data_IF_543919777920
#
_entry.id   IF_543919777920
#
_cell.length_a   1.000
_cell.length_b   1.000
_cell.length_c   1.000
_cell.angle_alpha   90.00
_cell.angle_beta   90.00
_cell.angle_gamma   90.00
#
_symmetry.space_group_name_H-M   'P 1'
#
loop_
_entity.id
_entity.type
_entity.pdbx_description
1 polymer ?
#
# COMPACT_ATOMS: atom_id res chain seq x y z
N UNK A 1 6.51 6.89 -0.38
CA UNK A 1 5.67 6.49 -0.38
C UNK A 1 5.42 5.18 -0.09
N UNK A 2 4.66 4.43 1.43
CA UNK A 2 4.81 3.06 2.07
C UNK A 2 3.13 2.69 2.10
N UNK A 3 2.57 1.66 1.34
CA UNK A 3 1.75 0.38 1.41
C UNK A 3 0.59 1.03 1.19
N UNK A 4 0.78 2.11 0.04
CA UNK A 4 -0.13 3.07 -0.49
C UNK A 4 0.33 3.58 -1.74
N UNK A 5 -0.67 3.99 -2.95
CA UNK A 5 -0.58 4.74 -3.72
C UNK A 5 -2.16 5.57 -4.14
N UNK A 6 -1.98 6.67 -4.51
CA UNK A 6 -3.18 7.52 -4.94
C UNK A 6 -4.07 6.50 -5.81
N UNK A 7 -5.47 6.06 -5.63
CA UNK A 7 -6.22 5.89 -5.98
C UNK A 7 -6.45 5.23 -7.44
N UNK A 8 -5.08 4.47 -8.21
CA UNK A 8 -5.54 4.14 -9.15
C UNK A 8 -5.71 3.09 -9.72
N UNK A 9 -6.26 1.91 -9.10
CA UNK A 9 -6.72 0.85 -9.14
C UNK A 9 -8.19 0.96 -8.24
N UNK A 10 -8.35 2.10 -7.27
CA UNK A 10 -9.50 2.40 -7.35
C UNK A 10 -10.49 3.69 -6.61
N UNK A 11 -11.78 3.35 -7.53
CA UNK A 11 -12.54 4.68 -7.78
C UNK A 11 -12.45 5.76 -6.31
N UNK A 12 -12.14 6.91 -6.75
CA UNK A 12 -12.90 8.05 -6.34
C UNK A 12 -14.11 8.14 -6.16
N UNK A 13 -14.78 7.39 -5.44
CA UNK A 13 -16.16 7.83 -5.59
C UNK A 13 -16.64 8.85 -4.73
N UNK A 14 -16.74 9.86 -5.62
CA UNK A 14 -17.18 11.08 -5.33
C UNK A 14 -18.63 11.71 -4.41
N UNK A 15 -19.79 11.18 -5.20
CA UNK A 15 -20.49 10.69 -4.74
C UNK A 15 -21.27 9.49 -3.58
N UNK A 16 -20.30 8.77 -3.55
CA UNK A 16 -20.74 7.66 -1.88
C UNK A 16 -20.11 8.22 -1.08
N UNK A 17 -19.35 9.16 -0.94
CA UNK A 17 -18.56 10.20 0.42
C UNK A 17 -19.50 11.50 0.56
N UNK A 18 -20.24 11.76 -1.11
CA UNK A 18 -21.97 12.61 -0.63
C UNK A 18 -22.58 12.37 0.00
N UNK A 19 -23.36 10.92 0.04
CA UNK A 19 -24.54 10.55 0.26
C UNK A 19 -23.73 10.25 1.84
N UNK A 20 -22.68 9.32 2.14
CA UNK A 20 -22.15 9.01 3.21
C UNK A 20 -22.49 10.45 4.49
N UNK A 21 -22.23 11.43 3.81
CA UNK A 21 -22.41 12.53 5.02
C UNK A 21 -23.59 13.15 4.77
N UNK A 22 -24.37 13.03 3.77
CA UNK A 22 -26.00 13.31 4.00
C UNK A 22 -26.59 12.52 4.83
N UNK A 23 -26.44 11.00 5.11
CA UNK A 23 -26.65 9.98 5.69
C UNK A 23 -26.56 10.53 7.20
N UNK A 24 -25.44 11.21 7.38
CA UNK A 24 -24.68 11.54 8.84
C UNK A 24 -25.68 12.91 9.64
N UNK A 25 -26.21 13.49 8.15
CA UNK A 25 -26.84 14.70 8.38
C UNK A 25 -27.80 14.71 8.73
N UNK A 26 -28.87 13.48 8.33
CA UNK A 26 -29.94 13.27 8.24
C UNK A 26 -30.29 12.63 10.05
N UNK A 27 -29.33 11.85 10.36
CA UNK A 27 -29.60 11.42 11.80
C UNK A 27 -29.58 12.48 12.47
N UNK A 28 -28.45 13.95 12.38
CA UNK A 28 -28.33 14.65 13.34
C UNK A 28 -29.86 16.01 13.25
N UNK A 29 -31.29 15.35 12.32
CA UNK A 29 -31.83 16.52 11.87
C UNK A 29 -31.24 18.09 11.27
N UNK A 30 -30.51 17.54 10.57
CA UNK A 30 -29.42 18.84 10.07
C UNK A 30 -29.86 18.79 8.37
N UNK A 31 -30.80 17.77 7.66
CA UNK A 31 -30.65 17.79 6.25
C UNK A 31 -32.20 16.94 6.04
N UNK A 32 -32.86 17.17 5.11
CA UNK A 32 -34.10 16.47 4.48
C UNK A 32 -33.57 15.36 3.46
N UNK A 33 -34.66 14.73 3.21
CA UNK A 33 -34.25 13.76 1.58
C UNK A 33 -34.43 14.70 0.75
N UNK A 34 -32.79 15.14 0.21
CA UNK A 34 -33.08 15.82 -1.39
C UNK A 34 -32.23 17.13 -0.88
N UNK A 35 -32.38 17.53 0.07
CA UNK A 35 -31.81 18.73 0.42
C UNK A 35 -29.96 18.94 1.67
N UNK A 36 -29.25 17.56 0.74
CA UNK A 36 -28.38 17.45 1.90
C UNK A 36 -27.22 17.99 1.49
N UNK A 37 -27.26 18.35 0.68
CA UNK A 37 -25.55 19.71 0.30
C UNK A 37 -25.61 20.89 0.00
N UNK A 38 -26.36 21.66 1.12
CA UNK A 38 -26.68 23.01 1.62
C UNK A 38 -25.69 23.84 2.19
N UNK A 39 -25.49 25.25 2.01
CA UNK A 39 -25.19 25.79 3.35
C UNK A 39 -25.56 25.21 4.41
N UNK A 40 -26.94 25.87 4.66
CA UNK A 40 -27.74 25.25 5.90
C UNK A 40 -27.27 23.88 6.66
N UNK A 41 -27.42 22.72 6.00
CA UNK A 41 -26.83 21.75 6.30
C UNK A 41 -25.70 21.62 7.03
N UNK A 42 -24.30 22.44 6.35
CA UNK A 42 -23.27 22.41 6.53
C UNK A 42 -23.08 23.39 8.09
N UNK A 43 -23.95 24.64 7.91
CA UNK A 43 -24.00 25.35 9.05
C UNK A 43 -24.44 24.58 10.44
N UNK A 44 -25.81 23.86 10.14
CA UNK A 44 -26.47 23.30 11.02
C UNK A 44 -25.35 21.56 11.86
N UNK A 45 -24.60 20.99 11.02
CA UNK A 45 -23.53 20.73 11.05
C UNK A 45 -22.57 21.27 12.01
N UNK A 46 -22.00 21.82 11.92
CA UNK A 46 -21.01 22.92 12.44
C UNK A 46 -21.28 22.96 14.29
N UNK A 47 -22.86 23.75 14.11
CA UNK A 47 -23.30 23.43 15.76
C UNK A 47 -23.48 22.05 16.39
N UNK A 48 -23.55 21.08 15.90
CA UNK A 48 -23.70 19.49 16.07
C UNK A 48 -22.49 19.18 17.13
N UNK A 49 -22.74 19.08 18.35
CA UNK A 49 -21.55 18.71 19.13
C UNK A 49 -20.83 17.36 18.56
N UNK A 50 -19.17 17.33 18.61
CA UNK A 50 -18.27 16.76 18.15
C UNK A 50 -18.03 15.22 17.96
N UNK A 51 -18.45 14.98 19.46
CA UNK A 51 -18.46 13.78 20.07
C UNK A 51 -19.64 13.20 19.54
N UNK A 52 -20.84 13.44 19.37
CA UNK A 52 -21.97 12.74 18.75
C UNK A 52 -21.85 12.83 17.24
N UNK A 53 -20.76 13.48 16.53
CA UNK A 53 -20.52 13.82 14.88
C UNK A 53 -19.65 12.25 14.79
N UNK A 54 -18.33 12.27 15.57
CA UNK A 54 -17.74 11.48 15.65
C UNK A 54 -18.16 10.02 15.29
N UNK A 55 -18.85 10.18 16.62
CA UNK A 55 -19.70 8.57 17.34
C UNK A 55 -20.78 8.23 16.22
N UNK A 56 -21.27 8.83 15.56
CA UNK A 56 -22.24 8.02 14.90
C UNK A 56 -21.24 8.18 13.09
N UNK A 57 -20.66 8.73 13.00
CA UNK A 57 -19.71 8.85 11.69
C UNK A 57 -18.57 7.41 11.52
N UNK A 58 -17.75 7.46 12.94
CA UNK A 58 -17.44 6.11 13.19
C UNK A 58 -17.97 4.81 13.28
N UNK A 59 -19.46 4.81 13.71
CA UNK A 59 -19.96 3.89 13.88
C UNK A 59 -20.78 3.48 12.29
N UNK A 60 -21.13 4.12 11.89
CA UNK A 60 -21.89 4.36 10.30
C UNK A 60 -20.62 3.72 9.59
N UNK A 61 -18.88 4.31 9.43
CA UNK A 61 -17.80 3.48 8.44
C UNK A 61 -17.68 1.97 8.55
N UNK A 62 -17.83 1.85 10.18
CA UNK A 62 -17.34 0.52 9.93
C UNK A 62 -18.40 -0.63 10.06
N UNK A 63 -19.49 -0.07 10.87
CA UNK A 63 -20.78 -1.11 9.91
C UNK A 63 -20.55 -1.47 8.71
N UNK A 64 -20.25 -0.24 7.46
CA UNK A 64 -20.80 -0.51 6.35
C UNK A 64 -19.07 -1.05 5.87
N UNK A 65 -17.87 -0.92 6.43
CA UNK A 65 -16.80 -1.89 6.09
C UNK A 65 -15.50 -2.00 7.10
N UNK A 66 -15.93 -3.25 7.76
CA UNK A 66 -15.24 -3.64 9.06
C UNK A 66 -13.44 -4.11 8.16
N UNK A 67 -12.43 -3.73 9.39
CA UNK A 67 -12.72 -3.33 10.61
C UNK A 67 -12.58 -1.85 10.93
N UNK A 68 -12.11 -0.94 10.35
CA UNK A 68 -11.65 0.33 10.47
C UNK A 68 -12.94 1.20 9.98
N UNK A 69 -13.03 1.24 8.96
CA UNK A 69 -14.32 2.15 7.94
C UNK A 69 -13.37 2.58 6.59
N UNK A 70 -12.32 1.98 6.43
CA UNK A 70 -11.98 2.50 4.95
C UNK A 70 -12.30 2.84 3.96
N UNK A 71 -12.67 4.03 3.56
CA UNK A 71 -13.44 4.04 2.67
C UNK A 71 -14.14 4.41 2.16
N UNK A 72 -14.71 5.08 3.65
CA UNK A 72 -15.94 5.14 3.82
C UNK A 72 -16.35 6.89 3.67
N UNK A 73 -15.58 7.60 4.56
CA UNK A 73 -15.25 9.07 4.15
C UNK A 73 -14.03 9.21 3.82
N UNK A 74 -12.98 9.80 2.44
CA UNK A 74 -12.33 9.64 1.74
C UNK A 74 -11.92 10.52 0.63
N UNK A 75 -10.82 10.79 0.51
CA UNK A 75 -10.62 12.33 -0.63
C UNK A 75 -11.00 12.41 -1.87
N UNK A 76 -12.15 13.26 -2.25
CA UNK A 76 -12.93 13.43 -3.82
C UNK A 76 -12.28 14.01 -4.43
N UNK A 77 -12.58 13.78 -5.82
CA UNK A 77 -11.89 14.92 -6.62
C UNK A 77 -13.14 15.88 -6.79
N UNK A 78 -13.10 16.94 -6.90
CA UNK A 78 -13.51 18.58 -6.44
C UNK A 78 -13.65 19.38 -7.87
N UNK A 79 -12.88 19.05 -8.90
CA UNK A 79 -12.42 19.81 -10.02
C UNK A 79 -11.10 20.95 -9.35
N UNK A 80 -11.00 21.26 -8.51
CA UNK A 80 -9.43 22.23 -7.94
C UNK A 80 -8.45 21.63 -7.42
N UNK A 81 -8.40 21.41 -6.06
CA UNK A 81 -7.61 20.43 -5.68
C UNK A 81 -6.73 19.25 -5.96
N UNK A 82 -8.18 18.40 -6.29
CA UNK A 82 -7.84 17.29 -7.12
C UNK A 82 -8.65 17.54 -8.36
N UNK A 83 -7.56 17.48 -9.12
CA UNK A 83 -9.01 18.24 -10.31
C UNK A 83 -9.76 17.18 -11.17
N UNK A 84 -9.28 15.87 -11.20
CA UNK A 84 -9.59 14.75 -12.02
C UNK A 84 -9.53 13.30 -10.96
N UNK A 85 -9.77 12.33 -11.62
CA UNK A 85 -9.40 10.91 -11.26
C UNK A 85 -7.86 10.75 -10.89
N UNK A 86 -7.17 10.39 -9.68
CA UNK A 86 -6.01 9.79 -9.70
C UNK A 86 -5.44 8.88 -10.75
N UNK A 87 -5.75 8.42 -11.14
CA UNK A 87 -5.99 7.21 -12.38
C UNK A 87 -5.41 8.25 -14.09
N UNK A 88 -6.41 9.26 -13.77
CA UNK A 88 -6.26 9.58 -15.39
C UNK A 88 -5.49 10.64 -14.91
N UNK A 89 -5.04 11.62 -13.92
CA UNK A 89 -4.09 12.43 -13.72
C UNK A 89 -2.67 11.99 -14.22
N UNK A 90 -2.02 10.37 -13.55
CA UNK A 90 -0.99 10.08 -13.61
C UNK A 90 -0.87 9.27 -14.78
N UNK A 91 -1.77 9.05 -16.22
CA UNK A 91 -1.82 8.52 -17.20
C UNK A 91 -1.64 9.93 -17.92
N UNK A 92 -2.07 10.86 -17.57
CA UNK A 92 -2.53 12.13 -18.67
C UNK A 92 -0.88 13.01 -18.10
N UNK A 93 0.00 12.56 -17.46
CA UNK A 93 1.27 13.45 -17.35
C UNK A 93 1.06 14.94 -16.06
N UNK A 94 -0.25 15.01 -15.47
CA UNK A 94 -0.99 15.85 -15.12
C UNK A 94 -0.62 16.00 -13.46
N UNK A 95 0.83 15.91 -13.25
CA UNK A 95 1.19 15.87 -11.89
C UNK A 95 2.35 16.25 -11.28
N UNK A 96 2.79 16.91 -10.47
CA UNK A 96 4.03 17.17 -10.26
C UNK A 96 5.38 16.63 -10.53
N UNK A 97 6.53 17.00 -11.22
CA UNK A 97 7.51 16.10 -11.80
C UNK A 97 9.11 16.63 -10.92
N UNK A 98 9.90 16.09 -11.00
CA UNK A 98 10.78 15.95 -10.49
C UNK A 98 11.44 15.36 -9.29
N UNK A 99 10.47 15.21 -8.43
CA UNK A 99 10.43 14.74 -7.29
C UNK A 99 10.66 13.04 -7.45
N UNK A 100 11.81 13.24 -6.63
CA UNK A 100 12.71 11.52 -6.52
C UNK A 100 11.65 10.61 -5.54
N UNK A 101 11.46 9.39 -5.89
CA UNK A 101 10.49 8.52 -5.23
C UNK A 101 11.02 7.46 -4.40
N UNK A 102 11.13 6.75 -3.37
CA UNK A 102 10.79 6.02 -2.68
C UNK A 102 9.29 5.47 -2.81
N UNK A 103 8.99 3.84 -2.84
CA UNK A 103 7.94 3.58 -2.58
C UNK A 103 7.70 2.09 -2.24
N UNK A 104 6.85 1.48 -1.48
CA UNK A 104 7.53 0.37 -0.90
C UNK A 104 5.80 -0.23 -0.51
N UNK A 105 5.89 -1.55 -0.58
CA UNK A 105 4.96 -2.27 0.44
C UNK A 105 5.58 -3.26 1.57
N UNK A 106 4.72 -4.03 2.29
CA UNK A 106 5.15 -4.74 3.58
C UNK A 106 4.65 -5.93 3.06
N UNK A 107 4.96 -7.33 3.49
CA UNK A 107 5.08 -8.76 2.64
C UNK A 107 3.62 -9.25 2.90
N UNK A 108 3.04 -8.97 3.99
CA UNK A 108 1.52 -9.36 4.27
C UNK A 108 0.40 -7.60 4.47
N UNK A 109 0.77 -6.99 3.44
CA UNK A 109 -0.22 -5.51 3.87
C UNK A 109 -1.54 -5.91 3.92
N UNK A 110 -2.35 -7.06 3.27
CA UNK A 110 -3.06 -7.30 3.30
C UNK A 110 -4.16 -8.38 4.66
N UNK A 111 -3.11 -8.58 5.22
CA UNK A 111 -3.54 -9.70 6.46
C UNK A 111 -4.81 -8.89 7.30
N UNK A 112 -5.17 -7.83 7.57
CA UNK A 112 -6.23 -7.13 8.11
C UNK A 112 -7.44 -7.41 7.40
N UNK A 113 -7.62 -7.19 6.38
CA UNK A 113 -8.42 -7.60 5.61
C UNK A 113 -9.37 -8.95 4.69
N UNK A 114 -9.27 -9.95 5.45
CA UNK A 114 -8.74 -11.20 4.92
C UNK A 114 -9.62 -11.46 6.20
N UNK A 115 -11.03 -12.07 6.57
CA UNK A 115 -11.91 -12.43 7.36
C UNK A 115 -11.16 -13.91 7.75
N UNK A 116 -10.59 -13.82 9.14
CA UNK A 116 -10.38 -15.40 9.98
C UNK A 116 -10.88 -16.28 9.54
N UNK A 117 -11.98 -16.46 9.23
CA UNK A 117 -12.81 -17.78 9.02
C UNK A 117 -12.96 -17.82 7.56
N UNK A 118 -11.91 -17.72 6.94
CA UNK A 118 -11.86 -17.70 5.43
C UNK A 118 -11.27 -19.17 5.31
N UNK A 119 -12.13 -20.05 4.79
CA UNK A 119 -11.58 -21.76 4.56
C UNK A 119 -12.81 -21.78 3.20
N UNK A 120 -12.45 -22.90 2.86
CA UNK A 120 -13.15 -24.15 2.32
C UNK A 120 -14.30 -25.09 2.64
N UNK A 121 -15.32 -25.31 2.06
CA UNK A 121 -16.02 -26.54 2.70
C UNK A 121 -15.89 -27.75 2.50
N UNK A 122 -14.19 -28.18 2.09
CA UNK A 122 -13.68 -29.08 2.80
C UNK A 122 -12.37 -29.37 3.28
N UNK A 123 -12.26 -27.99 4.02
CA UNK A 123 -11.05 -28.53 4.72
C UNK A 123 -11.34 -28.75 6.32
N UNK A 124 -12.04 -29.79 6.67
CA UNK A 124 -12.61 -29.91 8.26
C UNK A 124 -10.95 -30.86 8.51
N UNK A 125 -10.58 -29.80 9.52
CA UNK A 125 -9.31 -29.82 10.59
C UNK A 125 -8.46 -30.73 10.54
N UNK A 126 -7.71 -30.91 9.28
CA UNK A 126 -6.21 -31.23 9.39
C UNK A 126 -5.24 -30.47 9.87
N UNK A 127 -5.09 -29.43 9.53
CA UNK A 127 -3.61 -28.30 9.77
C UNK A 127 -3.73 -27.45 10.33
N UNK A 128 -4.43 -27.86 11.30
CA UNK A 128 -4.92 -26.41 12.60
C UNK A 128 -5.96 -25.00 12.26
N UNK A 129 -5.84 -24.23 13.10
CA UNK A 129 -7.32 -23.23 13.12
C UNK A 129 -7.24 -22.01 11.91
N UNK A 130 -5.91 -22.80 11.03
CA UNK A 130 -5.83 -21.13 10.17
C UNK A 130 -5.82 -21.82 8.35
N UNK A 131 -7.16 -21.19 7.70
CA UNK A 131 -6.69 -22.16 6.27
C UNK A 131 -6.02 -21.44 5.49
N UNK A 132 -5.49 -21.98 4.65
CA UNK A 132 -4.59 -21.64 3.02
C UNK A 132 -5.39 -20.94 2.56
N UNK A 133 -6.72 -20.74 2.99
CA UNK A 133 -7.52 -19.61 1.83
C UNK A 133 -7.69 -18.20 2.74
N UNK A 134 -7.26 -18.30 3.81
CA UNK A 134 -6.64 -16.82 4.65
C UNK A 134 -5.44 -16.37 3.98
N UNK A 135 -4.36 -17.04 3.89
CA UNK A 135 -3.45 -16.49 3.27
C UNK A 135 -3.41 -15.56 1.64
N UNK A 136 -4.25 -16.66 0.52
CA UNK A 136 -4.96 -16.05 -0.50
C UNK A 136 -5.81 -14.80 -0.56
N UNK A 137 -6.52 -15.08 0.29
CA UNK A 137 -7.75 -13.63 0.68
C UNK A 137 -6.48 -12.38 0.85
N UNK A 138 -5.88 -12.64 1.91
CA UNK A 138 -4.64 -11.52 2.67
C UNK A 138 -3.91 -11.03 1.46
N UNK A 139 -3.34 -12.11 0.70
CA UNK A 139 -2.93 -11.69 -0.73
C UNK A 139 -3.41 -11.06 -1.71
N UNK A 140 -4.32 -11.40 -1.93
CA UNK A 140 -5.17 -10.61 -3.08
C UNK A 140 -5.96 -9.19 -2.57
N UNK A 141 -5.83 -9.56 -1.12
CA UNK A 141 -5.96 -7.71 -0.78
C UNK A 141 -4.81 -6.97 -0.60
N UNK A 142 -3.60 -7.64 -0.12
CA UNK A 142 -2.36 -7.07 -0.27
C UNK A 142 -2.22 -6.43 -1.77
N UNK A 143 -2.00 -7.01 -3.08
CA UNK A 143 -2.49 -6.76 -4.40
C UNK A 143 -3.33 -5.45 -4.96
N UNK A 144 -4.88 -5.78 -4.52
CA UNK A 144 -5.37 -5.16 -4.58
C UNK A 144 -5.53 -3.57 -3.86
N UNK A 145 -4.97 -3.60 -2.71
CA UNK A 145 -5.09 -1.89 -2.14
C UNK A 145 -3.68 -1.48 -1.89
N UNK A 146 -2.49 -2.43 -2.26
CA UNK A 146 -1.34 -1.87 -1.61
C UNK A 146 0.07 -1.89 -3.01
N UNK A 147 0.20 -3.59 -3.32
CA UNK A 147 1.61 -3.73 -3.87
C UNK A 147 1.61 -3.19 -5.64
N UNK A 148 0.19 -3.38 -5.93
CA UNK A 148 0.00 -3.37 -7.31
C UNK A 148 -0.13 -1.73 -7.66
N UNK A 149 -0.82 -1.11 -6.56
CA UNK A 149 -1.38 0.37 -6.65
C UNK A 149 0.29 0.83 -7.00
N UNK A 150 0.71 0.62 -5.78
CA UNK A 150 2.26 1.20 -5.38
C UNK A 150 3.15 1.15 -6.80
N UNK A 151 3.31 -0.55 -7.13
CA UNK A 151 4.29 -0.55 -8.68
C UNK A 151 3.42 -0.10 -9.45
N UNK A 152 2.36 0.67 -9.57
CA UNK A 152 1.61 1.37 -11.08
C UNK A 152 1.67 2.60 -10.40
N UNK A 153 1.80 3.06 -9.64
CA UNK A 153 2.06 4.47 -9.24
C UNK A 153 3.48 4.90 -9.85
N UNK A 154 4.37 4.34 -8.93
CA UNK A 154 6.06 3.93 -9.09
C UNK A 154 6.37 3.78 -11.03
N UNK A 155 5.61 2.91 -11.65
CA UNK A 155 5.92 3.31 -13.14
C UNK A 155 5.38 4.36 -14.00
N UNK A 156 3.56 4.16 -14.12
CA UNK A 156 3.52 5.61 -14.63
C UNK A 156 3.86 6.89 -13.92
N UNK A 157 4.39 6.99 -12.95
CA UNK A 157 5.21 8.49 -12.55
C UNK A 157 6.50 8.39 -13.43
N UNK A 158 7.46 7.35 -13.74
CA UNK A 158 8.27 7.36 -14.57
C UNK A 158 8.08 7.26 -16.04
N UNK A 159 6.74 6.80 -15.88
CA UNK A 159 6.49 6.97 -17.97
C UNK A 159 6.13 8.04 -18.15
N UNK A 160 5.73 9.09 -17.54
CA UNK A 160 4.73 9.93 -18.27
C UNK A 160 6.06 11.41 -17.38
N UNK A 161 6.73 10.89 -17.25
CA UNK A 161 8.18 12.38 -17.33
C UNK A 161 8.08 12.95 -16.14
N UNK A 162 7.39 12.12 -14.54
CA UNK A 162 7.90 12.45 -13.18
C UNK A 162 9.39 12.50 -12.89
N UNK A 163 10.36 11.61 -13.58
CA UNK A 163 11.64 11.63 -12.63
C UNK A 163 12.17 10.66 -14.33
N UNK A 164 13.41 11.16 -13.87
CA UNK A 164 14.72 9.46 -14.66
C UNK A 164 14.55 8.41 -13.47
N UNK A 165 14.77 7.15 -14.47
CA UNK A 165 14.83 6.15 -14.50
C UNK A 165 15.72 5.89 -12.92
N UNK A 166 16.84 6.42 -12.64
CA UNK A 166 18.02 6.44 -11.54
C UNK A 166 17.04 7.28 -10.24
N UNK A 167 16.33 7.74 -10.04
CA UNK A 167 15.50 8.80 -9.53
C UNK A 167 14.36 7.35 -8.57
N UNK A 168 13.80 6.30 -9.21
CA UNK A 168 13.16 5.60 -8.47
C UNK A 168 13.76 4.61 -7.42
N UNK A 169 13.16 4.45 -6.37
CA UNK A 169 13.91 3.17 -5.72
C UNK A 169 12.47 2.49 -5.04
N UNK A 170 12.53 1.08 -4.97
CA UNK A 170 11.56 0.31 -4.56
C UNK A 170 12.08 -0.43 -3.60
N UNK A 171 11.22 -0.78 -2.03
CA UNK A 171 11.16 -2.00 -0.97
C UNK A 171 10.08 -2.74 -0.84
N UNK A 172 10.81 -3.84 -0.49
CA UNK A 172 9.38 -4.51 0.46
C UNK A 172 10.14 -4.90 1.79
N UNK A 173 9.25 -4.67 2.67
CA UNK A 173 9.39 -4.91 4.29
C UNK A 173 9.28 -6.48 4.84
N UNK A 174 9.83 -6.62 5.60
CA UNK A 174 9.89 -8.18 5.79
C UNK A 174 10.13 -8.36 7.16
N UNK A 175 10.15 -7.67 8.65
CA UNK A 175 10.24 -8.18 9.57
C UNK A 175 8.80 -7.15 10.43
N UNK A 176 9.00 -7.59 11.62
CA UNK A 176 7.56 -6.80 12.01
C UNK A 176 8.48 -7.06 13.38
N UNK A 177 8.32 -5.91 13.98
CA UNK A 177 8.03 -5.92 16.05
C UNK A 177 7.01 -6.22 16.88
N UNK A 178 5.70 -6.47 15.70
CA UNK A 178 4.93 -6.79 16.35
C UNK A 178 3.99 -8.22 16.72
N UNK A 179 5.14 -9.26 16.25
CA UNK A 179 5.02 -10.51 16.40
C UNK A 179 4.33 -10.67 17.69
N UNK A 180 5.15 -10.47 19.07
CA UNK A 180 4.54 -10.96 20.26
C UNK A 180 3.06 -10.55 20.77
N UNK A 181 2.74 -8.99 20.50
CA UNK A 181 1.80 -8.38 20.70
C UNK A 181 -0.14 -9.23 19.37
N UNK A 182 0.45 -9.69 18.40
CA UNK A 182 -0.01 -10.36 17.58
C UNK A 182 -0.26 -11.72 17.98
N UNK A 183 0.64 -11.98 18.67
CA UNK A 183 0.79 -13.42 19.26
C UNK A 183 -0.49 -12.94 20.10
N UNK A 184 -0.20 -12.06 21.45
CA UNK A 184 -1.19 -12.01 22.81
C UNK A 184 -2.60 -11.71 22.22
N UNK A 185 -2.67 -11.38 20.99
CA UNK A 185 -4.02 -11.10 20.43
C UNK A 185 -4.60 -12.44 19.56
N UNK A 186 -4.25 -13.02 19.38
CA UNK A 186 -4.70 -14.22 18.73
C UNK A 186 -4.98 -14.12 17.19
N UNK A 187 -3.72 -12.80 16.67
CA UNK A 187 -3.57 -13.00 15.16
C UNK A 187 -2.33 -12.83 14.66
N UNK A 188 -1.41 -13.89 15.30
CA UNK A 188 -0.13 -14.03 14.83
C UNK A 188 -0.11 -13.89 13.50
N UNK A 189 -1.23 -14.68 12.81
CA UNK A 189 -0.95 -15.05 11.09
C UNK A 189 -0.97 -13.61 10.51
N UNK A 190 -1.35 -12.42 11.00
CA UNK A 190 -0.76 -11.27 10.23
C UNK A 190 0.60 -10.90 9.93
N UNK A 191 1.50 -11.79 11.00
CA UNK A 191 3.40 -11.71 10.78
C UNK A 191 3.91 -9.94 10.21
N UNK A 192 4.09 -9.83 9.08
CA UNK A 192 4.42 -8.33 8.79
C UNK A 192 3.38 -7.82 7.88
N UNK A 193 2.35 -7.94 8.89
CA UNK A 193 1.04 -6.71 8.41
C UNK A 193 1.79 -5.33 8.21
N UNK A 194 0.46 -4.74 7.47
CA UNK A 194 0.29 -3.16 7.63
C UNK A 194 0.79 -2.47 8.53
N UNK A 195 1.58 -1.38 8.42
CA UNK A 195 2.27 -0.57 9.21
C UNK A 195 3.02 -1.51 9.67
N UNK A 196 3.76 -2.53 9.73
CA UNK A 196 4.82 -2.91 10.14
C UNK A 196 6.57 -2.54 10.00
N UNK A 197 6.72 -1.53 8.87
CA UNK A 197 8.14 -0.98 8.48
C UNK A 197 7.60 0.48 9.23
N UNK A 198 6.87 0.98 9.57
CA UNK A 198 6.83 2.28 10.21
C UNK A 198 7.87 2.75 11.30
N UNK A 199 8.17 1.51 12.45
CA UNK A 199 9.01 1.50 13.45
C UNK A 199 11.04 1.57 13.45
N UNK A 200 10.42 0.69 12.34
CA UNK A 200 12.06 0.53 11.18
C UNK A 200 12.22 2.04 10.67
N UNK A 201 11.41 2.64 9.83
CA UNK A 201 11.35 4.35 9.30
C UNK A 201 12.17 5.03 10.01
N UNK A 202 11.25 5.42 10.96
CA UNK A 202 11.46 6.31 12.12
C UNK A 202 11.88 5.80 13.64
N UNK A 203 13.17 4.86 12.93
CA UNK A 203 14.03 4.63 14.18
C UNK A 203 13.48 4.47 15.78
N UNK A 204 11.92 3.96 15.35
CA UNK A 204 11.79 4.06 17.05
C UNK A 204 13.09 3.15 18.05
N UNK A 205 13.17 3.75 18.98
CA UNK A 205 13.69 3.12 20.22
C UNK A 205 13.27 1.78 20.84
N UNK A 206 12.02 2.16 21.40
CA UNK A 206 11.10 1.53 21.99
C UNK A 206 9.82 1.40 21.81
N UNK A 207 9.16 0.69 21.61
CA UNK A 207 7.80 -0.15 21.12
C UNK A 207 7.01 -0.68 22.38
N UNK A 208 5.99 0.19 23.34
CA UNK A 208 4.85 -0.35 23.60
C UNK A 208 4.65 -1.64 23.66
N UNK A 209 3.77 -1.97 24.65
CA UNK A 209 2.77 -3.33 24.37
C UNK A 209 3.17 -4.82 23.95
N UNK A 210 4.47 -4.94 24.27
CA UNK A 210 5.17 -6.23 24.69
C UNK A 210 5.84 -6.28 23.41
N UNK A 211 6.03 -5.09 22.45
CA UNK A 211 6.65 -5.37 21.15
C UNK A 211 7.93 -5.76 21.39
N UNK A 212 8.90 -6.64 20.32
CA UNK A 212 10.09 -7.06 20.02
C UNK A 212 10.84 -5.51 20.16
N UNK A 213 11.72 -5.50 20.84
CA UNK A 213 13.08 -4.34 21.37
C UNK A 213 14.52 -4.76 21.10
N UNK A 214 13.98 -5.98 20.28
CA UNK A 214 15.68 -6.42 20.25
C UNK A 214 16.98 -5.90 19.86
N UNK A 215 18.05 -6.08 20.27
CA UNK A 215 19.03 -5.33 19.38
C UNK A 215 19.11 -5.69 17.80
N UNK A 216 18.64 -6.96 17.67
CA UNK A 216 18.57 -7.15 16.08
C UNK A 216 17.29 -6.22 15.39
N UNK A 217 16.27 -6.11 15.85
CA UNK A 217 15.43 -5.61 15.07
C UNK A 217 15.67 -3.66 15.46
N UNK A 218 16.68 -3.48 16.24
CA UNK A 218 16.67 -2.47 16.40
C UNK A 218 17.94 -1.80 15.59
N UNK A 219 18.78 -2.70 15.00
CA UNK A 219 20.16 -2.56 14.45
C UNK A 219 19.41 -2.45 12.98
N UNK A 220 18.10 -3.57 12.58
CA UNK A 220 17.16 -3.24 10.97
C UNK A 220 16.95 -2.21 11.12
N UNK A 221 16.46 -1.68 12.08
CA UNK A 221 15.56 -0.44 12.32
C UNK A 221 16.55 0.84 11.95
N UNK A 222 17.69 0.96 12.56
CA UNK A 222 18.79 2.00 12.19
C UNK A 222 19.84 2.26 10.85
N UNK A 223 19.21 0.52 10.47
CA UNK A 223 19.77 0.74 9.15
C UNK A 223 18.75 1.09 7.95
N UNK A 224 17.68 0.70 8.29
CA UNK A 224 16.46 0.86 7.67
C UNK A 224 16.26 2.56 7.37
N UNK A 225 16.63 3.20 8.67
CA UNK A 225 15.91 4.77 8.47
C UNK A 225 17.19 5.34 7.96
N UNK A 226 18.83 5.30 8.50
CA UNK A 226 19.65 5.53 7.85
C UNK A 226 19.35 5.48 6.14
N UNK A 227 19.01 4.59 6.16
CA UNK A 227 19.21 4.23 4.12
C UNK A 227 17.59 5.49 4.04
N UNK A 228 17.03 5.30 4.55
CA UNK A 228 15.54 6.72 3.99
C UNK A 228 16.09 8.14 4.02
N UNK A 229 16.85 8.11 5.10
CA UNK A 229 17.59 10.01 5.39
C UNK A 229 18.87 10.04 4.22
N UNK A 230 19.38 8.83 3.85
CA UNK A 230 20.72 9.24 2.38
C UNK A 230 20.15 9.77 1.11
N UNK A 231 18.60 8.91 1.38
CA UNK A 231 18.32 8.78 0.10
C UNK A 231 17.25 10.65 0.14
N UNK A 232 16.87 10.92 1.12
CA UNK A 232 16.27 12.29 1.34
C UNK A 232 16.81 13.44 1.14
N UNK A 233 18.49 13.05 1.64
CA UNK A 233 19.52 13.98 1.32
C UNK A 233 20.21 13.96 0.02
N UNK A 234 19.97 13.10 -0.67
CA UNK A 234 21.16 12.78 -1.57
C UNK A 234 20.58 11.94 -2.83
N UNK A 235 19.51 11.41 -2.94
CA UNK A 235 18.84 10.84 -3.59
C UNK A 235 19.08 9.50 -4.05
N UNK A 236 20.17 8.83 -3.20
CA UNK A 236 20.84 7.56 -3.73
C UNK A 236 20.80 7.06 -1.88
N UNK A 237 20.67 5.97 -1.51
CA UNK A 237 19.90 5.16 -0.75
C UNK A 237 21.35 4.88 0.17
N UNK A 238 21.93 3.98 -0.75
CA UNK A 238 23.31 3.30 -0.10
C UNK A 238 24.63 3.37 -0.76
N UNK A 239 24.47 4.33 -1.65
CA UNK A 239 25.88 4.96 -2.80
C UNK A 239 26.69 3.83 -3.64
N UNK A 240 27.41 3.47 -3.76
CA UNK A 240 28.09 2.70 -4.26
C UNK A 240 29.68 1.89 -3.98
N UNK A 241 29.18 0.63 -4.15
CA UNK A 241 30.45 0.00 -4.37
C UNK A 241 30.86 -0.31 -5.29
N UNK A 242 31.97 -0.69 -5.56
CA UNK A 242 32.72 -0.62 -6.78
C UNK A 242 32.06 -0.15 -8.06
N UNK A 243 31.99 1.14 -8.45
CA UNK A 243 30.25 1.58 -8.84
C UNK A 243 29.48 1.28 -9.71
N UNK A 244 29.07 -0.12 -8.81
CA UNK A 244 27.63 -0.67 -8.41
C UNK A 244 26.97 0.20 -7.55
N UNK A 245 25.69 0.57 -7.82
CA UNK A 245 24.54 0.87 -6.96
C UNK A 245 24.34 -0.13 -6.01
N UNK A 246 24.26 -0.17 -4.30
CA UNK A 246 23.68 -0.85 -3.56
C UNK A 246 22.59 -1.24 -3.30
N UNK A 247 21.62 0.15 -3.41
CA UNK A 247 20.57 -0.17 -3.50
C UNK A 247 19.99 0.02 -5.16
N UNK A 248 19.58 -0.57 -6.23
CA UNK A 248 19.54 -0.12 -7.42
C UNK A 248 18.18 0.77 -7.95
N UNK A 249 18.48 1.12 -8.71
CA UNK A 249 16.84 1.78 -9.65
C UNK A 249 16.16 0.49 -9.78
N UNK A 250 15.10 1.74 -9.31
CA UNK A 250 13.82 -0.07 -9.50
C UNK A 250 13.45 -0.60 -10.77
N UNK A 251 13.56 0.72 -11.91
CA UNK A 251 13.42 0.05 -13.53
C UNK A 251 14.89 0.53 -13.80
N UNK A 252 15.52 0.16 -14.46
CA UNK A 252 16.57 -0.19 -15.02
C UNK A 252 16.75 -0.54 -16.36
N UNK A 253 17.78 -0.18 -17.35
CA UNK A 253 17.84 -0.66 -18.71
C UNK A 253 16.53 -0.22 -19.65
N UNK A 254 15.45 0.52 -18.81
CA UNK A 254 14.23 1.28 -19.63
C UNK A 254 14.25 1.66 -21.04
N UNK A 255 13.98 0.81 -22.34
CA UNK A 255 14.03 1.59 -23.44
C UNK A 255 12.63 2.59 -23.69
N UNK A 256 12.77 3.26 -24.72
CA UNK A 256 11.22 3.98 -25.33
C UNK A 256 10.34 2.86 -25.71
N UNK A 257 10.48 1.97 -26.22
CA UNK A 257 9.57 0.88 -26.38
C UNK A 257 9.21 0.13 -25.27
N UNK A 258 9.82 0.03 -24.26
CA UNK A 258 9.42 -0.38 -22.35
C UNK A 258 8.31 0.68 -22.09
N UNK A 259 8.70 1.76 -22.27
CA UNK A 259 7.55 3.05 -21.95
C UNK A 259 6.45 3.19 -22.92
N UNK A 260 6.27 2.18 -23.78
CA UNK A 260 4.70 2.31 -23.95
C UNK A 260 3.73 1.16 -23.28
N UNK A 261 4.85 0.12 -23.12
CA UNK A 261 3.82 -0.47 -22.02
C UNK A 261 3.40 -0.13 -20.78
N UNK A 262 2.02 -0.63 -20.18
CA UNK A 262 1.64 0.06 -19.07
C UNK A 262 2.35 -0.64 -17.55
N UNK A 263 2.85 -1.96 -17.53
CA UNK A 263 3.65 -2.51 -16.69
C UNK A 263 4.58 -2.63 -17.25
N UNK A 264 5.83 -2.73 -16.22
CA UNK A 264 7.48 -3.15 -16.44
C UNK A 264 7.81 -4.39 -16.85
N UNK A 265 8.79 -4.66 -17.35
CA UNK A 265 9.01 -6.17 -17.57
C UNK A 265 9.98 -6.81 -16.60
N UNK A 266 10.74 -5.93 -16.17
CA UNK A 266 12.36 -5.92 -15.51
C UNK A 266 11.86 -4.88 -14.19
N UNK A 267 12.09 -5.25 -13.10
CA UNK A 267 11.97 -4.80 -11.44
C UNK A 267 13.12 -4.91 -10.81
N UNK A 268 13.60 -3.74 -9.81
CA UNK A 268 14.63 -4.02 -8.59
C UNK A 268 14.25 -3.77 -7.52
N UNK A 269 14.45 -4.11 -6.40
CA UNK A 269 13.63 -3.69 -4.81
C UNK A 269 14.60 -4.04 -4.23
N UNK A 270 14.93 -3.26 -3.12
CA UNK A 270 15.74 -3.80 -1.82
C UNK A 270 14.72 -4.55 -0.70
N UNK A 271 15.19 -5.49 -0.03
CA UNK A 271 14.41 -6.19 0.68
C UNK A 271 15.19 -5.26 2.17
N UNK A 272 14.01 -5.45 2.94
CA UNK A 272 14.67 -5.90 4.44
C UNK A 272 13.92 -6.14 5.33
N UNK A 273 14.72 -7.30 6.22
CA UNK A 273 14.85 -7.81 6.49
C UNK A 273 13.67 -9.60 6.34
N UNK A 274 13.57 -10.34 7.21
CA UNK A 274 12.96 -11.65 6.85
C UNK A 274 14.15 -12.43 6.78
N UNK A 275 13.50 -13.69 6.53
CA UNK A 275 14.66 -15.03 7.06
C UNK A 275 15.81 -15.13 5.78
N UNK A 276 15.97 -14.37 4.83
CA UNK A 276 17.24 -14.11 4.20
C UNK A 276 18.08 -13.16 4.53
N UNK A 277 17.61 -11.86 5.01
CA UNK A 277 18.35 -10.66 5.64
C UNK A 277 17.53 -9.69 3.90
N UNK A 278 18.81 -8.63 4.61
CA UNK A 278 18.82 -7.04 4.10
C UNK A 278 19.36 -7.27 2.34
N UNK A 279 18.23 -7.46 1.36
CA UNK A 279 19.44 -6.96 0.22
C UNK A 279 18.71 -6.79 -1.21
N UNK A 280 19.64 -6.31 -2.06
CA UNK A 280 18.75 -6.16 -3.45
C UNK A 280 18.67 -6.95 -4.48
N UNK A 281 17.41 -7.42 -4.47
CA UNK A 281 16.99 -7.95 -5.68
C UNK A 281 16.35 -7.42 -7.08
N UNK A 282 16.85 -8.45 -7.79
CA UNK A 282 16.28 -7.68 -9.19
C UNK A 282 15.70 -9.06 -9.99
N UNK A 283 14.46 -8.63 -10.49
CA UNK A 283 13.78 -9.68 -11.26
C UNK A 283 13.20 -9.47 -12.48
N UNK A 284 12.64 -10.38 -13.56
CA UNK A 284 12.33 -9.78 -15.20
C UNK A 284 11.09 -10.80 -15.32
N UNK A 285 10.26 -10.48 -16.12
CA UNK A 285 9.23 -10.94 -16.57
C UNK A 285 9.61 -12.56 -16.90
N UNK A 286 8.97 -13.69 -17.17
CA UNK A 286 9.45 -15.15 -17.32
C UNK A 286 10.74 -15.95 -17.02
N UNK A 287 11.25 -15.12 -16.46
CA UNK A 287 12.69 -16.01 -15.82
C UNK A 287 12.74 -16.41 -14.58
N UNK A 288 11.76 -16.92 -14.09
CA UNK A 288 11.49 -17.50 -12.42
C UNK A 288 12.44 -18.46 -12.07
N UNK A 289 12.78 -19.23 -13.35
CA UNK A 289 14.16 -20.37 -13.67
C UNK A 289 15.67 -19.94 -13.36
N UNK A 290 15.66 -18.57 -13.39
CA UNK A 290 16.97 -18.01 -13.55
C UNK A 290 17.41 -17.24 -12.22
N UNK A 291 16.74 -17.45 -10.84
CA UNK A 291 16.69 -17.19 -9.73
C UNK A 291 17.76 -17.67 -8.83
N UNK A 292 19.06 -16.67 -8.44
CA UNK A 292 20.32 -17.00 -8.13
C UNK A 292 20.45 -17.55 -6.83
N UNK A 293 19.37 -17.11 -5.87
CA UNK A 293 19.25 -17.29 -4.24
C UNK A 293 17.66 -17.41 -3.95
N UNK A 294 17.66 -17.94 -2.28
CA UNK A 294 16.31 -18.32 -2.34
C UNK A 294 15.60 -16.90 -1.59
N UNK A 295 16.09 -15.37 -1.38
CA UNK A 295 15.53 -13.94 -1.52
C UNK A 295 15.26 -13.55 -2.88
N UNK A 296 15.59 -14.23 -4.18
CA UNK A 296 15.61 -14.44 -5.78
C UNK A 296 14.28 -15.03 -5.35
N UNK A 297 14.03 -16.03 -5.48
CA UNK A 297 13.54 -17.28 -5.19
C UNK A 297 12.11 -17.00 -4.87
N UNK A 298 12.12 -16.37 -3.02
CA UNK A 298 10.90 -15.73 -2.63
C UNK A 298 10.29 -14.83 -3.68
N UNK A 299 11.44 -13.58 -3.83
CA UNK A 299 10.31 -12.75 -4.89
C UNK A 299 9.70 -12.70 -6.31
N UNK A 300 10.42 -13.65 -7.10
CA UNK A 300 9.49 -14.45 -7.80
C UNK A 300 8.39 -15.29 -7.71
N UNK A 301 8.39 -15.77 -6.61
CA UNK A 301 7.40 -16.51 -6.32
C UNK A 301 6.07 -16.18 -5.34
N UNK A 302 6.28 -14.49 -5.18
CA UNK A 302 5.45 -13.45 -5.55
C UNK A 302 4.20 -13.23 -6.48
N UNK A 303 5.06 -13.65 -7.95
CA UNK A 303 4.10 -13.82 -9.09
C UNK A 303 4.01 -11.92 -8.98
N UNK A 304 4.55 -11.14 -9.23
CA UNK A 304 4.33 -9.36 -9.10
C UNK A 304 4.06 -9.17 -10.35
N UNK A 305 4.46 -9.60 -11.34
CA UNK A 305 4.51 -9.39 -12.86
C UNK A 305 3.13 -9.85 -13.34
N UNK A 306 2.61 -11.09 -12.92
CA UNK A 306 1.26 -11.61 -13.60
C UNK A 306 0.87 -11.01 -12.77
N UNK A 307 0.60 -10.76 -11.20
CA UNK A 307 -0.55 -10.38 -10.38
C UNK A 307 -0.93 -8.60 -10.72
N UNK A 308 0.14 -7.92 -10.45
CA UNK A 308 0.23 -6.58 -10.79
C UNK A 308 -0.34 -5.93 -12.48
N UNK A 309 0.25 -6.73 -13.36
CA UNK A 309 -0.48 -6.55 -14.40
C UNK A 309 -1.55 -6.49 -14.82
N UNK A 310 -2.52 -8.03 -14.04
CA UNK A 310 -3.77 -8.16 -13.92
C UNK A 310 -4.44 -6.81 -13.12
N UNK A 311 -3.77 -6.58 -11.92
CA UNK A 311 -4.87 -5.69 -11.07
C UNK A 311 -4.55 -4.49 -11.58
N UNK A 312 -3.62 -3.99 -12.28
CA UNK A 312 -3.30 -2.21 -13.12
C UNK A 312 -4.09 -2.38 -14.24
N UNK A 313 -4.63 -3.52 -14.86
CA UNK A 313 -4.93 -3.67 -16.28
C UNK A 313 -6.07 -2.51 -16.48
N UNK A 314 -5.92 -2.44 -17.80
CA UNK A 314 -7.75 -1.04 -18.32
C UNK A 314 -8.73 -1.84 -17.85
N UNK A 315 -9.19 -3.16 -17.78
CA UNK A 315 -10.22 -4.16 -17.47
C UNK A 315 -10.57 -3.77 -16.08
N UNK A 316 -9.30 -4.05 -14.84
CA UNK A 316 -9.76 -4.17 -13.91
C UNK A 316 -10.21 -2.57 -13.03
N UNK A 317 -9.14 -1.85 -14.24
CA UNK A 317 -9.87 -0.33 -13.39
C UNK A 317 -11.14 0.27 -14.05
N UNK A 318 -11.44 -0.29 -14.90
CA UNK A 318 -13.03 -0.14 -15.75
C UNK A 318 -13.99 -0.68 -14.82
N UNK A 319 -13.47 -2.01 -14.44
CA UNK A 319 -14.32 -2.38 -13.50
C UNK A 319 -14.92 -2.03 -12.53
N UNK A 320 -13.38 -1.66 -11.52
CA UNK A 320 -13.63 -0.49 -10.25
C UNK A 320 -13.99 1.01 -10.67
N UNK A 321 -14.52 1.06 -11.79
CA UNK A 321 -15.37 2.48 -12.07
C UNK A 321 -14.21 3.68 -12.41
N UNK A 322 -12.90 3.28 -13.10
CA UNK A 322 -11.42 3.96 -12.77
C UNK A 322 -11.35 4.73 -14.33
#
# INVERSE_FOLDING_TARGET
MMSGGPGLNFNTKSDLVANNTAAIARRVGCAEEGEDQTLETLECLRDVPFDVLTNLSVTASRTARPPFGEGFFFPTFDGDFIRDRPSQLMRSGKFVKGIRLIASWVTNDGAWYAPPSTSTDQEEEYDGPISAQYYRAAQMNRDIWFTCPVLDFAWQYLKNGGVKPSQVRLYEHNSTRFTPAFEMMGVARWRVAHLSDIPYVLNVQHLEGGADNSATELALARTMSTSIAKFVNSGNPEGYINGVETWPAAFFDVTKENLQNDFPAKLSLQIFGGPYGTAPVTIAEGRQHDAKNAIEDAVYWENLFDRCRFINSGKMREEAGV
#
